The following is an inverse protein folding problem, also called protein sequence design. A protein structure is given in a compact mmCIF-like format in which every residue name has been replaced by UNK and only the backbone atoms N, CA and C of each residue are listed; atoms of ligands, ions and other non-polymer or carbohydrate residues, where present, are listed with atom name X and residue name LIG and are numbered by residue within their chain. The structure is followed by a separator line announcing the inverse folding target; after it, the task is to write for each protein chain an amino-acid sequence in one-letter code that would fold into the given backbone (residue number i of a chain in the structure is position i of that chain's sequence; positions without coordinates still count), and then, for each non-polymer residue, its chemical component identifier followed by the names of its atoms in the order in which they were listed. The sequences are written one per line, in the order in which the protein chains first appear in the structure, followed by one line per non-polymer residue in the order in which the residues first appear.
data_IF_145319419378
#
_entry.id   IF_145319419378
#
_cell.length_a   1.000
_cell.length_b   1.000
_cell.length_c   1.000
_cell.angle_alpha   90.00
_cell.angle_beta   90.00
_cell.angle_gamma   90.00
#
_symmetry.space_group_name_H-M   'P 1'
#
loop_
_entity.id
_entity.type
_entity.pdbx_description
1 polymer ?
#
# COMPACT_ATOMS: atom_id res chain seq x y z
N UNK A 1 -19.91 -18.06 -1.65
CA UNK A 1 -20.30 -16.62 -1.17
C UNK A 1 -18.48 -16.10 -2.52
N UNK A 2 -18.99 -15.53 -3.56
CA UNK A 2 -18.11 -15.18 -4.38
C UNK A 2 -17.35 -13.82 -3.43
N UNK A 3 -16.47 -14.12 -3.49
CA UNK A 3 -15.35 -12.82 -2.55
C UNK A 3 -15.94 -11.71 -4.03
N UNK A 4 -16.32 -10.64 -3.49
CA UNK A 4 -16.20 -9.60 -4.68
C UNK A 4 -15.25 -9.25 -4.59
N UNK A 5 -14.37 -8.54 -5.87
CA UNK A 5 -13.07 -8.26 -6.07
C UNK A 5 -13.01 -6.85 -4.77
N UNK A 6 -12.04 -6.31 -4.35
CA UNK A 6 -11.82 -5.27 -3.49
C UNK A 6 -11.84 -4.03 -4.68
N UNK A 7 -12.85 -3.18 -4.85
CA UNK A 7 -12.76 -2.02 -6.14
C UNK A 7 -12.44 -0.68 -5.41
N UNK A 8 -11.65 -0.56 -4.15
CA UNK A 8 -11.18 0.28 -3.27
C UNK A 8 -10.05 0.40 -3.73
N UNK A 9 -9.31 1.61 -4.03
CA UNK A 9 -7.77 1.61 -4.29
C UNK A 9 -7.18 1.18 -2.83
N UNK A 10 -6.35 0.49 -3.36
CA UNK A 10 -4.81 -0.03 -1.70
C UNK A 10 -3.87 0.76 -2.14
N UNK A 11 -2.87 1.69 -1.07
CA UNK A 11 -1.62 2.07 -1.14
C UNK A 11 -1.12 1.25 -0.40
N UNK A 12 0.19 0.59 -0.47
CA UNK A 12 0.94 -0.17 0.34
C UNK A 12 2.18 0.53 0.17
N UNK A 13 2.91 1.30 0.93
CA UNK A 13 4.08 1.86 1.74
C UNK A 13 5.21 0.88 2.35
N UNK A 14 6.01 1.11 1.51
CA UNK A 14 7.27 -0.32 2.09
C UNK A 14 8.38 0.27 1.60
N UNK A 15 9.42 0.08 2.51
CA UNK A 15 10.69 0.12 2.47
C UNK A 15 11.44 -1.38 2.37
N UNK A 16 12.64 -1.35 3.94
CA UNK A 16 13.78 -2.30 3.98
C UNK A 16 13.32 -3.59 5.01
N UNK A 17 11.88 -3.74 5.09
CA UNK A 17 11.54 -4.67 6.21
C UNK A 17 10.65 -5.87 5.24
N UNK A 18 11.39 -6.40 4.73
CA UNK A 18 11.25 -7.82 3.58
C UNK A 18 10.23 -8.57 4.13
N UNK A 19 10.69 -8.54 5.64
CA UNK A 19 9.58 -9.97 6.26
C UNK A 19 7.96 -9.25 6.83
N UNK A 20 8.43 -8.24 7.16
CA UNK A 20 6.80 -7.80 7.65
C UNK A 20 6.28 -7.04 6.69
N UNK A 21 7.01 -6.79 5.47
CA UNK A 21 5.86 -6.71 4.18
C UNK A 21 5.39 -7.36 3.39
N UNK A 22 5.71 -8.97 3.58
CA UNK A 22 5.36 -9.97 3.06
C UNK A 22 4.03 -10.60 4.19
N UNK A 23 4.26 -9.61 5.02
CA UNK A 23 2.77 -10.45 6.03
C UNK A 23 1.77 -9.10 6.20
N UNK A 24 1.94 -8.18 5.62
CA UNK A 24 0.63 -7.39 5.12
C UNK A 24 0.46 -7.40 3.41
N UNK A 25 1.38 -7.56 2.94
CA UNK A 25 1.20 -7.90 1.54
C UNK A 25 0.05 -9.57 1.48
N UNK A 26 0.20 -10.08 2.03
CA UNK A 26 -0.34 -11.36 2.02
C UNK A 26 -1.94 -10.98 2.44
N UNK A 27 -2.11 -10.47 3.59
CA UNK A 27 -3.48 -9.44 3.92
C UNK A 27 -4.25 -9.10 2.70
N UNK A 28 -3.20 -8.17 2.22
CA UNK A 28 -3.57 -7.40 0.71
C UNK A 28 -4.25 -8.66 -0.30
N UNK A 29 -3.25 -9.31 -0.57
CA UNK A 29 -3.31 -10.50 -1.69
C UNK A 29 -4.53 -11.17 -1.40
N UNK A 30 -4.93 -11.79 -0.06
CA UNK A 30 -6.15 -11.98 0.39
C UNK A 30 -7.51 -11.18 -0.10
N UNK A 31 -7.30 -10.32 -0.10
CA UNK A 31 -8.57 -9.86 -0.75
C UNK A 31 -8.54 -9.21 -2.34
N UNK A 32 -7.22 -9.47 -3.06
CA UNK A 32 -7.05 -9.70 -4.21
C UNK A 32 -7.81 -8.20 -4.77
N UNK A 33 -7.18 -6.92 -4.64
CA UNK A 33 -7.82 -5.39 -5.30
C UNK A 33 -7.43 -5.44 -6.49
N UNK A 34 -8.61 -4.86 -7.39
CA UNK A 34 -8.64 -4.41 -8.65
C UNK A 34 -7.15 -3.68 -8.52
N UNK A 35 -6.93 -2.11 -7.83
CA UNK A 35 -5.96 -1.14 -7.89
C UNK A 35 -5.15 -1.58 -6.90
N UNK A 36 -3.72 -1.60 -6.96
CA UNK A 36 -2.82 -1.84 -6.17
C UNK A 36 -2.09 -0.63 -6.34
N UNK A 37 -1.55 0.55 -5.68
CA UNK A 37 -0.30 1.19 -5.75
C UNK A 37 0.44 1.16 -4.38
N UNK A 38 1.94 0.66 -4.96
CA UNK A 38 3.11 0.63 -4.01
C UNK A 38 3.96 1.53 -4.13
N UNK A 39 4.64 2.23 -3.27
CA UNK A 39 5.33 3.09 -2.90
C UNK A 39 6.29 2.71 -1.91
N UNK A 40 7.58 2.94 -2.54
CA UNK A 40 8.83 2.58 -1.63
C UNK A 40 9.92 3.64 -1.95
N UNK A 41 10.57 4.01 -0.38
CA UNK A 41 11.52 4.58 -0.55
C UNK A 41 12.75 4.07 -0.81
N UNK A 42 13.74 4.90 -1.21
CA UNK A 42 14.75 4.08 -1.55
C UNK A 42 16.11 4.46 -0.56
N UNK A 43 16.87 3.26 -0.74
CA UNK A 43 17.49 3.07 0.29
C UNK A 43 18.51 3.84 0.52
N UNK A 44 19.38 4.25 2.04
CA UNK A 44 20.58 5.38 2.09
C UNK A 44 21.66 4.82 1.39
N UNK A 45 22.58 5.52 1.07
CA UNK A 45 24.02 5.63 0.71
C UNK A 45 24.92 4.31 1.20
N UNK A 46 24.83 4.78 2.72
CA UNK A 46 25.79 4.44 3.48
C UNK A 46 25.52 3.33 4.41
N UNK A 47 24.42 2.30 3.78
CA UNK A 47 24.17 2.07 5.18
C UNK A 47 23.96 0.37 4.02
N UNK A 48 25.02 -0.59 4.62
CA UNK A 48 25.43 -1.47 3.73
C UNK A 48 24.31 -2.70 3.88
N UNK A 49 23.48 -3.76 3.15
CA UNK A 49 22.86 -4.54 3.02
C UNK A 49 21.50 -4.12 2.79
N UNK A 50 21.08 -2.86 3.29
CA UNK A 50 19.93 -1.77 2.63
C UNK A 50 19.52 -2.05 1.45
N UNK A 51 20.11 -1.84 0.28
CA UNK A 51 19.58 -1.75 -0.85
C UNK A 51 18.89 -3.29 -0.94
N UNK A 52 19.73 -4.45 -0.73
CA UNK A 52 19.14 -5.79 -1.06
C UNK A 52 17.96 -6.04 -0.48
N UNK A 53 17.78 -5.60 0.74
CA UNK A 53 16.74 -5.83 1.28
C UNK A 53 15.71 -4.75 0.52
N UNK A 54 15.49 -3.33 0.46
CA UNK A 54 14.71 -2.53 -0.55
C UNK A 54 14.50 -3.99 -1.40
N UNK A 55 15.18 -4.25 -2.46
CA UNK A 55 14.67 -5.03 -3.56
C UNK A 55 14.11 -6.20 -3.12
N UNK A 56 14.67 -6.76 -2.38
CA UNK A 56 13.84 -8.35 -1.25
C UNK A 56 12.50 -7.39 -1.10
N UNK A 57 11.94 -6.24 -0.46
CA UNK A 57 10.73 -5.93 -0.01
C UNK A 57 9.86 -5.53 -1.34
N UNK A 58 10.52 -4.81 -2.30
CA UNK A 58 9.81 -4.43 -3.46
C UNK A 58 9.85 -6.38 -4.34
N UNK A 59 10.34 -6.65 -4.38
CA UNK A 59 10.17 -8.26 -4.71
C UNK A 59 8.67 -8.98 -3.84
N UNK A 60 8.85 -8.78 -2.91
CA UNK A 60 7.57 -9.50 -2.50
C UNK A 60 6.13 -9.05 -3.11
N UNK A 61 6.08 -7.90 -3.09
CA UNK A 61 5.14 -7.54 -4.00
C UNK A 61 4.96 -7.86 -5.33
N UNK A 62 5.63 -7.61 -6.26
CA UNK A 62 6.03 -7.76 -7.50
C UNK A 62 5.94 -8.82 -8.18
N UNK A 63 6.07 -9.91 -7.59
CA UNK A 63 6.28 -11.60 -7.92
C UNK A 63 4.96 -12.30 -6.73
N UNK A 64 4.51 -11.66 -6.02
CA UNK A 64 3.46 -12.18 -5.24
C UNK A 64 1.83 -11.59 -6.08
N UNK A 65 1.92 -11.21 -6.96
CA UNK A 65 0.30 -10.99 -7.30
C UNK A 65 -0.23 -12.15 -8.43
N UNK A 66 -1.07 -12.43 -8.23
CA UNK A 66 -0.95 -14.27 -9.15
C UNK A 66 -2.81 -13.23 -9.76
N UNK A 67 -3.50 -12.43 -9.62
CA UNK A 67 -4.51 -11.90 -9.59
C UNK A 67 -4.71 -10.89 -11.02
N UNK A 68 -5.49 -10.77 -11.31
CA UNK A 68 -5.75 -9.30 -12.05
C UNK A 68 -5.72 -8.21 -11.62
N UNK A 69 -4.58 -7.91 -11.72
CA UNK A 69 -4.57 -6.33 -10.75
C UNK A 69 -3.87 -4.91 -11.83
N UNK A 70 -4.55 -4.52 -11.50
CA UNK A 70 -3.91 -2.29 -12.32
C UNK A 70 -3.14 -2.38 -11.21
N UNK A 71 -2.10 -2.78 -11.20
CA UNK A 71 -0.41 -2.28 -10.17
C UNK A 71 -0.22 -1.21 -11.02
N UNK A 72 0.38 -0.30 -9.97
CA UNK A 72 0.99 1.08 -10.04
C UNK A 72 2.12 1.37 -9.30
N UNK A 73 3.55 1.32 -9.65
CA UNK A 73 4.68 0.96 -8.47
C UNK A 73 4.94 2.76 -8.86
N UNK A 74 5.73 3.10 -7.50
CA UNK A 74 6.40 4.37 -7.64
C UNK A 74 7.57 3.91 -6.46
N UNK A 75 8.89 3.44 -7.31
CA UNK A 75 10.24 3.02 -6.54
C UNK A 75 11.02 4.42 -6.30
N UNK A 76 11.87 5.06 -5.09
CA UNK A 76 12.53 5.56 -5.29
C UNK A 76 14.14 5.22 -5.23
N UNK A 77 15.00 6.23 -6.08
CA UNK A 77 16.19 5.63 -6.05
C UNK A 77 17.01 5.54 -4.33
N UNK A 78 16.76 7.02 -3.97
CA UNK A 78 17.20 7.59 -3.15
C UNK A 78 16.42 7.42 -1.48
N UNK A 79 16.97 7.51 -0.26
CA UNK A 79 15.86 7.60 0.43
C UNK A 79 16.15 9.05 0.83
N UNK A 80 14.57 9.79 0.83
CA UNK A 80 14.39 10.41 1.37
C UNK A 80 13.53 10.71 2.72
N UNK A 81 13.59 9.60 3.27
CA UNK A 81 13.12 9.11 4.82
C UNK A 81 11.76 9.40 4.56
N UNK A 82 11.10 8.92 5.82
CA UNK A 82 9.54 8.52 6.44
C UNK A 82 8.88 9.59 6.24
N UNK A 83 9.11 11.15 6.73
CA UNK A 83 8.06 12.13 6.24
C UNK A 83 8.04 12.25 5.12
N UNK A 84 9.24 12.49 4.02
CA UNK A 84 8.94 12.66 2.75
C UNK A 84 8.57 11.76 2.16
N UNK A 85 8.94 10.09 2.07
CA UNK A 85 8.75 9.81 1.22
C UNK A 85 7.07 9.06 1.30
N UNK A 86 6.42 8.99 2.61
CA UNK A 86 5.24 8.69 2.93
C UNK A 86 4.43 10.30 2.09
N UNK A 87 4.63 11.08 2.95
CA UNK A 87 3.77 12.22 1.84
C UNK A 87 3.32 12.15 0.79
N UNK A 88 4.36 12.37 -0.03
CA UNK A 88 4.83 11.86 -1.68
C UNK A 88 4.44 11.18 -1.98
N UNK A 89 4.80 9.98 -1.28
CA UNK A 89 3.53 8.88 -2.06
C UNK A 89 1.73 8.96 -1.75
N UNK A 90 1.24 9.78 -0.74
CA UNK A 90 0.01 9.77 -0.51
C UNK A 90 -0.48 10.97 -1.79
N UNK A 91 -0.01 12.29 -1.67
CA UNK A 91 0.33 13.08 -3.12
C UNK A 91 0.16 12.03 -4.53
N UNK A 92 1.17 11.34 -4.11
CA UNK A 92 1.28 10.47 -6.21
C UNK A 92 -0.43 9.74 -6.00
N UNK A 93 -1.00 8.83 -4.91
CA UNK A 93 -1.75 8.01 -4.69
C UNK A 93 -3.31 9.32 -4.97
N UNK A 94 -3.19 10.25 -4.37
CA UNK A 94 -4.56 11.06 -4.27
C UNK A 94 -4.49 11.66 -5.50
N UNK A 95 -3.40 12.15 -6.40
CA UNK A 95 -3.24 12.38 -8.15
C UNK A 95 -4.42 11.41 -8.77
N UNK A 96 -4.31 10.18 -8.40
CA UNK A 96 -4.65 9.03 -9.25
C UNK A 96 -6.15 8.21 -8.92
N UNK A 97 -6.90 9.01 -7.30
CA UNK A 97 -7.78 8.34 -7.08
C UNK A 97 -8.33 9.86 -5.94
N UNK A 98 -9.78 9.60 -5.99
CA UNK A 98 -10.37 10.31 -4.91
C UNK A 98 -10.54 10.06 -3.58
N UNK A 99 -10.68 8.26 -3.00
CA UNK A 99 -10.50 7.87 -1.74
C UNK A 99 -9.53 6.58 -2.20
N UNK A 100 -9.07 5.89 -1.29
CA UNK A 100 -8.44 4.53 -1.23
C UNK A 100 -8.24 4.26 0.79
N UNK A 101 -7.38 3.34 0.08
CA UNK A 101 -6.77 2.62 2.02
C UNK A 101 -5.47 2.84 2.07
N UNK A 102 -4.77 2.97 2.82
CA UNK A 102 -3.44 3.54 2.84
C UNK A 102 -3.02 2.51 4.13
N UNK A 103 -2.00 1.86 3.75
CA UNK A 103 -0.98 1.27 4.85
C UNK A 103 0.36 0.55 4.57
N UNK A 104 0.95 0.82 5.89
CA UNK A 104 2.21 0.31 5.83
C UNK A 104 2.86 -0.30 6.23
N UNK A 105 3.96 -1.24 5.57
CA UNK A 105 5.02 -2.45 5.80
C UNK A 105 5.22 -3.06 7.32
N UNK A 106 4.87 -2.05 8.05
CA UNK A 106 4.16 -2.30 9.49
C UNK A 106 3.00 -2.77 10.76
N UNK A 107 2.02 -2.07 9.63
CA UNK A 107 0.53 -2.02 10.08
C UNK A 107 0.14 -3.67 9.18
N UNK A 108 -0.19 -4.70 10.18
CA UNK A 108 -0.75 -5.70 9.88
C UNK A 108 -2.43 -5.68 9.79
N UNK A 109 -3.30 -5.73 8.50
CA UNK A 109 -4.58 -5.75 8.95
C UNK A 109 -5.12 -6.65 8.96
N UNK A 110 -6.74 -6.51 9.79
CA UNK A 110 -7.63 -8.04 9.85
C UNK A 110 -7.92 -7.93 8.41
N UNK A 111 -8.56 -9.20 7.86
CA UNK A 111 -8.95 -9.02 6.07
C UNK A 111 -10.57 -8.36 6.35
N UNK A 112 -10.98 -7.83 7.69
CA UNK A 112 -12.35 -7.64 7.49
C UNK A 112 -12.40 -6.03 7.59
N UNK A 113 -10.97 -5.72 7.85
CA UNK A 113 -10.23 -3.80 7.79
C UNK A 113 -11.20 -3.79 6.09
N UNK A 114 -10.17 -4.03 5.30
CA UNK A 114 -10.88 -4.02 3.83
C UNK A 114 -12.46 -3.53 3.55
N UNK A 115 -12.99 -4.52 3.97
CA UNK A 115 -14.60 -4.27 3.71
C UNK A 115 -15.51 -2.82 4.71
N UNK A 116 -14.65 -2.98 5.99
CA UNK A 116 -15.05 -1.84 6.84
C UNK A 116 -14.56 -0.70 6.48
N UNK A 117 -13.51 -0.41 5.21
CA UNK A 117 -12.85 0.85 4.93
C UNK A 117 -13.98 1.15 3.59
N UNK A 118 -14.09 -0.04 2.84
CA UNK A 118 -15.05 0.17 1.45
C UNK A 118 -16.60 0.86 1.72
N UNK A 119 -17.15 0.10 2.77
CA UNK A 119 -18.45 0.54 3.76
C UNK A 119 -18.45 1.87 3.79
N UNK A 120 -17.46 2.35 4.85
CA UNK A 120 -17.26 3.64 5.44
C UNK A 120 -16.95 4.73 4.59
N UNK A 121 -15.62 4.26 3.63
CA UNK A 121 -15.87 5.49 2.55
C UNK A 121 -17.06 5.84 1.62
N UNK A 122 -17.82 5.19 0.77
CA UNK A 122 -18.83 4.83 0.66
C UNK A 122 -19.75 5.99 0.88
N UNK A 123 -20.72 6.05 2.68
CA UNK A 123 -21.09 6.06 3.64
C UNK A 123 -20.57 7.23 4.15
N UNK A 124 -19.75 7.90 4.09
CA UNK A 124 -18.89 8.90 4.23
C UNK A 124 -18.94 9.87 3.35
N UNK A 125 -18.62 9.48 2.08
CA UNK A 125 -18.09 9.92 0.80
C UNK A 125 -18.61 11.55 0.32
N UNK A 126 -19.84 11.78 0.53
CA UNK A 126 -20.27 13.16 0.84
C UNK A 126 -19.97 14.01 2.00
N UNK A 127 -20.06 13.76 3.13
CA UNK A 127 -19.92 14.29 4.44
C UNK A 127 -18.32 14.96 4.71
N UNK A 128 -18.35 16.44 4.62
CA UNK A 128 -17.54 17.15 4.47
C UNK A 128 -16.85 17.42 5.79
N UNK A 129 -17.61 16.57 6.93
CA UNK A 129 -16.59 16.71 8.28
C UNK A 129 -16.01 15.74 9.18
N UNK A 130 -16.33 14.29 8.11
CA UNK A 130 -15.24 13.45 8.05
C UNK A 130 -13.69 13.12 7.40
N UNK A 131 -12.64 12.98 7.70
CA UNK A 131 -11.43 13.40 6.54
C UNK A 131 -11.12 12.05 6.41
N UNK A 132 -10.97 11.30 7.39
CA UNK A 132 -10.45 9.64 7.25
C UNK A 132 -11.47 8.75 8.55
N UNK A 133 -11.07 7.66 7.81
CA UNK A 133 -11.59 6.59 8.63
C UNK A 133 -9.94 5.63 9.30
N UNK A 134 -10.04 4.98 10.25
CA UNK A 134 -9.10 3.90 10.70
C UNK A 134 -9.29 2.92 12.04
#
# INVERSE_FOLDING_TARGET
MSLKSLTTPVLFLIFNRPETTAKVFERIRAVRPKYLYVAADGHRKNKEGEKELCEQARKVVLDGIDWECELKTRFLDTNLGCKMAVSSAITWFFENVEEGIILEDDCLPDVSFFGFCAELLEYYRNNKRIMHIG
#
